data_IF_280953785565
#
_entry.id   IF_280953785565
#
_cell.length_a   1.000
_cell.length_b   1.000
_cell.length_c   1.000
_cell.angle_alpha   90.00
_cell.angle_beta   90.00
_cell.angle_gamma   90.00
#
_symmetry.space_group_name_H-M   'P 1'
#
loop_
_entity.id
_entity.type
_entity.pdbx_description
1 polymer ?
#
# COMPACT_ATOMS: atom_id res chain seq x y z
N UNK A 1 -49.42 49.48 -11.89
CA UNK A 1 -48.57 48.24 -11.86
C UNK A 1 -47.14 47.85 -11.90
N UNK A 2 -46.03 48.83 -12.80
CA UNK A 2 -45.27 48.32 -13.58
C UNK A 2 -44.02 49.16 -13.99
N UNK A 3 -43.44 49.67 -12.51
CA UNK A 3 -41.99 49.20 -12.52
C UNK A 3 -41.84 49.33 -11.48
N UNK A 4 -40.24 48.21 -11.71
CA UNK A 4 -39.39 47.76 -10.37
C UNK A 4 -38.68 46.20 -11.07
N UNK A 5 -38.32 46.26 -12.46
CA UNK A 5 -37.15 45.04 -13.00
C UNK A 5 -36.32 45.66 -13.42
N UNK A 6 -35.96 46.80 -13.43
CA UNK A 6 -34.68 46.94 -14.46
C UNK A 6 -33.35 47.70 -13.43
N UNK A 7 -33.55 47.43 -12.35
CA UNK A 7 -32.11 48.04 -11.39
C UNK A 7 -31.09 47.28 -10.99
N UNK A 8 -31.38 45.74 -11.21
CA UNK A 8 -31.14 44.10 -10.31
C UNK A 8 -29.80 44.32 -11.41
N UNK A 9 -29.78 44.15 -12.82
CA UNK A 9 -29.13 43.38 -13.65
C UNK A 9 -28.05 44.23 -13.71
N UNK A 10 -27.87 45.76 -13.83
CA UNK A 10 -27.20 46.64 -14.02
C UNK A 10 -25.74 46.92 -12.98
N UNK A 11 -26.42 46.33 -11.50
CA UNK A 11 -25.11 46.28 -10.16
C UNK A 11 -24.39 45.08 -10.04
N UNK A 12 -24.84 43.69 -10.46
CA UNK A 12 -24.05 42.81 -11.04
C UNK A 12 -23.00 42.69 -11.92
N UNK A 13 -23.57 43.49 -13.15
CA UNK A 13 -22.55 44.04 -14.16
C UNK A 13 -21.37 44.99 -13.33
N UNK A 14 -21.15 45.62 -12.52
CA UNK A 14 -20.64 46.62 -12.15
C UNK A 14 -20.08 46.15 -11.20
N UNK A 15 -20.12 45.31 -10.18
CA UNK A 15 -19.51 44.63 -9.48
C UNK A 15 -18.48 43.25 -10.16
N UNK A 16 -18.99 42.18 -11.26
CA UNK A 16 -17.76 41.93 -11.34
C UNK A 16 -16.80 42.93 -12.37
N UNK A 17 -17.19 43.76 -13.00
CA UNK A 17 -16.14 44.78 -13.43
C UNK A 17 -15.12 45.42 -12.85
N UNK A 18 -15.00 45.53 -11.24
CA UNK A 18 -14.60 46.08 -10.17
C UNK A 18 -13.45 44.87 -9.64
N UNK A 19 -14.41 43.53 -9.63
CA UNK A 19 -13.63 42.53 -9.74
C UNK A 19 -12.72 42.21 -10.32
N UNK A 20 -12.83 41.78 -11.42
CA UNK A 20 -11.48 41.96 -12.74
C UNK A 20 -10.48 42.91 -13.09
N UNK A 21 -11.05 44.65 -12.57
CA UNK A 21 -10.17 45.35 -12.07
C UNK A 21 -9.15 45.15 -11.06
N UNK A 22 -9.51 44.43 -9.96
CA UNK A 22 -8.49 44.54 -8.96
C UNK A 22 -7.50 43.43 -9.11
N UNK A 23 -8.24 42.02 -9.90
CA UNK A 23 -7.06 41.34 -9.89
C UNK A 23 -6.12 41.79 -11.04
N UNK A 24 -6.40 42.34 -11.92
CA UNK A 24 -5.55 43.36 -13.00
C UNK A 24 -4.36 44.14 -12.14
N UNK A 25 -5.19 44.56 -11.14
CA UNK A 25 -4.39 45.91 -9.99
C UNK A 25 -3.18 44.85 -9.00
N UNK A 26 -3.67 43.26 -8.49
CA UNK A 26 -3.17 42.48 -7.69
C UNK A 26 -1.64 42.10 -8.83
N UNK A 27 -2.17 41.81 -10.41
CA UNK A 27 -0.81 41.06 -10.91
C UNK A 27 0.11 42.00 -11.23
N UNK A 28 -0.37 43.14 -10.94
CA UNK A 28 0.55 44.32 -11.25
C UNK A 28 1.56 44.37 -10.43
N UNK A 29 1.91 44.46 -9.43
CA UNK A 29 2.26 44.65 -7.95
C UNK A 29 3.52 43.46 -7.36
N UNK A 30 3.79 42.29 -8.08
CA UNK A 30 4.69 41.60 -8.18
C UNK A 30 5.65 41.72 -9.18
N UNK A 31 6.30 42.66 -8.78
CA UNK A 31 7.61 42.71 -9.26
C UNK A 31 8.18 43.99 -8.59
N UNK A 32 8.82 43.09 -7.29
CA UNK A 32 9.95 43.86 -6.60
C UNK A 32 11.24 42.87 -5.85
N UNK A 33 12.05 42.48 -6.72
CA UNK A 33 13.54 42.05 -6.59
C UNK A 33 13.89 42.39 -5.32
N UNK A 34 14.08 40.96 -4.33
CA UNK A 34 14.95 40.83 -3.58
C UNK A 34 15.79 39.71 -4.21
N UNK A 35 17.11 40.44 -4.01
CA UNK A 35 18.42 39.53 -4.31
C UNK A 35 18.60 39.77 -2.92
N UNK A 36 19.34 38.17 -2.41
CA UNK A 36 20.56 38.55 -1.73
C UNK A 36 20.74 36.34 -1.71
N UNK A 37 22.06 36.43 -1.22
CA UNK A 37 22.17 34.63 -2.06
C UNK A 37 22.68 33.83 -0.87
N UNK A 38 22.47 32.68 -1.50
CA UNK A 38 23.38 31.23 -0.49
C UNK A 38 23.98 30.44 -1.50
N UNK A 39 25.40 30.15 -2.12
CA UNK A 39 25.81 29.53 -2.85
C UNK A 39 26.81 28.46 -1.65
N UNK A 40 25.64 27.17 -1.91
CA UNK A 40 26.49 26.31 -1.31
C UNK A 40 27.68 25.75 -2.34
N UNK A 41 28.77 25.83 -2.57
CA UNK A 41 30.09 25.30 -2.61
C UNK A 41 30.24 23.93 -2.07
N UNK A 42 30.33 22.67 -2.72
CA UNK A 42 30.60 21.23 -2.62
C UNK A 42 32.12 21.66 -3.30
N UNK A 43 33.24 21.41 -2.42
CA UNK A 43 34.40 20.79 -3.10
C UNK A 43 34.88 19.88 -3.71
N UNK A 44 35.12 19.74 -4.92
CA UNK A 44 35.42 18.95 -5.76
C UNK A 44 37.22 18.82 -4.93
N UNK A 45 37.75 17.72 -4.68
CA UNK A 45 39.31 17.29 -4.73
C UNK A 45 39.77 16.29 -5.18
N UNK A 46 40.15 16.19 -6.18
CA UNK A 46 41.38 15.45 -6.54
C UNK A 46 42.28 15.96 -7.14
N UNK A 47 43.43 15.75 -6.04
CA UNK A 47 44.69 15.02 -6.67
C UNK A 47 45.81 15.11 -5.44
N UNK A 48 47.03 14.42 -6.47
CA UNK A 48 47.86 13.78 -5.27
C UNK A 48 48.82 14.83 -4.80
N UNK A 49 49.74 14.58 -3.81
CA UNK A 49 50.82 14.84 -2.89
C UNK A 49 51.91 14.27 -2.72
N UNK A 50 52.87 13.55 -2.74
CA UNK A 50 53.72 12.73 -1.98
C UNK A 50 54.81 13.58 -0.46
N UNK A 51 55.07 12.92 0.22
CA UNK A 51 55.95 12.64 0.90
C UNK A 51 56.20 12.88 2.63
N UNK A 52 57.19 12.81 3.46
CA UNK A 52 57.58 11.28 4.02
C UNK A 52 57.60 11.15 5.18
N UNK A 53 58.02 9.50 5.57
CA UNK A 53 57.98 8.46 6.45
C UNK A 53 58.89 9.71 7.89
N UNK A 54 58.05 9.36 9.16
CA UNK A 54 58.53 8.95 10.75
C UNK A 54 58.38 7.71 10.81
N UNK A 55 58.93 7.10 11.41
CA UNK A 55 59.03 5.45 11.80
C UNK A 55 59.20 5.85 13.05
N UNK A 56 58.30 5.22 14.16
CA UNK A 56 58.77 4.68 15.34
C UNK A 56 57.79 3.18 15.57
N UNK A 57 59.20 2.30 15.82
CA UNK A 57 59.05 0.75 16.09
C UNK A 57 58.77 0.75 17.51
N UNK A 58 57.45 0.10 17.58
CA UNK A 58 57.18 -1.12 18.98
C UNK A 58 57.02 -2.57 18.45
N UNK A 59 58.01 -3.43 18.73
CA UNK A 59 58.11 -4.87 18.27
C UNK A 59 57.18 -5.78 19.18
N UNK A 60 56.48 -6.10 18.67
CA UNK A 60 56.16 -7.65 19.53
C UNK A 60 55.77 -8.69 18.43
N UNK A 61 55.95 -10.17 18.73
CA UNK A 61 56.17 -11.31 18.00
C UNK A 61 55.18 -11.25 16.89
N UNK A 62 55.52 -12.03 16.02
CA UNK A 62 54.42 -12.90 15.18
C UNK A 62 53.63 -13.83 15.83
N UNK A 63 52.29 -13.61 15.89
CA UNK A 63 51.17 -14.86 16.22
C UNK A 63 50.71 -15.43 15.26
N UNK A 64 51.20 -16.98 14.38
CA UNK A 64 50.65 -17.59 13.60
C UNK A 64 49.26 -17.49 13.47
N UNK A 65 48.88 -17.43 11.67
CA UNK A 65 47.59 -17.67 11.02
C UNK A 65 46.96 -18.42 11.68
N UNK A 66 45.88 -18.22 11.71
CA UNK A 66 44.71 -19.64 11.39
C UNK A 66 43.19 -18.91 11.35
N UNK A 67 42.64 -19.53 10.35
CA UNK A 67 41.76 -18.97 9.62
C UNK A 67 40.63 -18.93 10.04
N UNK A 68 39.52 -18.49 9.45
CA UNK A 68 37.70 -18.41 9.86
C UNK A 68 37.31 -17.57 10.79
N UNK A 69 37.19 -16.05 10.50
CA UNK A 69 36.28 -15.24 10.36
C UNK A 69 35.03 -15.95 10.08
N UNK A 70 34.22 -16.71 10.74
CA UNK A 70 32.55 -16.80 10.03
C UNK A 70 32.20 -15.55 10.33
N UNK A 71 31.64 -14.80 9.37
CA UNK A 71 30.60 -14.01 9.38
C UNK A 71 29.29 -14.52 9.83
N UNK A 72 28.67 -13.55 10.85
CA UNK A 72 27.45 -14.16 11.34
C UNK A 72 26.44 -14.61 10.48
N UNK A 73 25.63 -15.45 10.46
CA UNK A 73 24.72 -15.61 9.88
C UNK A 73 23.51 -15.36 10.53
N UNK A 74 22.47 -14.51 9.62
CA UNK A 74 21.69 -13.40 10.33
C UNK A 74 21.23 -14.67 11.57
N UNK A 75 21.19 -14.11 12.59
CA UNK A 75 20.71 -14.38 13.89
C UNK A 75 19.55 -15.17 13.68
N UNK A 76 19.30 -16.54 14.64
CA UNK A 76 18.81 -17.43 14.42
C UNK A 76 16.99 -16.79 14.77
N UNK A 77 16.14 -17.17 14.00
CA UNK A 77 15.04 -16.68 14.51
C UNK A 77 14.28 -16.88 15.91
N UNK A 78 14.69 -15.50 16.92
CA UNK A 78 14.29 -16.26 18.34
C UNK A 78 13.17 -17.26 18.62
N UNK A 79 13.58 -18.22 19.46
CA UNK A 79 12.34 -19.19 19.76
C UNK A 79 11.13 -18.54 20.43
N UNK A 80 10.07 -19.19 19.92
CA UNK A 80 8.88 -18.78 20.37
C UNK A 80 9.11 -18.81 21.66
N UNK A 81 9.27 -17.00 22.31
CA UNK A 81 9.55 -16.73 23.65
C UNK A 81 7.94 -17.06 24.33
N UNK A 82 7.93 -18.26 25.18
CA UNK A 82 6.62 -18.16 26.23
C UNK A 82 6.19 -16.99 26.19
N UNK A 83 4.73 -16.83 25.92
CA UNK A 83 4.14 -15.40 26.37
C UNK A 83 4.41 -15.30 27.82
N UNK A 84 4.72 -14.18 28.49
CA UNK A 84 4.32 -13.81 29.69
C UNK A 84 3.38 -12.31 29.13
N UNK A 85 2.38 -12.81 29.99
CA UNK A 85 1.60 -11.95 29.37
C UNK A 85 1.82 -10.33 29.42
N UNK A 86 1.71 -9.76 28.53
CA UNK A 86 2.44 -8.37 28.72
C UNK A 86 1.03 -7.46 29.64
N UNK A 87 2.02 -7.18 30.86
CA UNK A 87 1.48 -6.42 31.87
C UNK A 87 1.53 -4.94 31.81
N UNK A 88 1.98 -4.33 30.77
CA UNK A 88 1.84 -3.22 30.15
C UNK A 88 1.29 -2.90 28.63
N UNK A 89 0.86 -1.99 28.34
CA UNK A 89 0.71 -1.94 26.90
C UNK A 89 1.74 -1.64 26.27
N UNK A 90 2.27 -2.44 25.16
CA UNK A 90 3.05 -2.22 24.01
C UNK A 90 2.82 -0.37 23.45
N UNK A 91 4.55 0.08 23.68
CA UNK A 91 5.00 1.18 22.81
C UNK A 91 4.78 1.26 21.23
N UNK A 92 3.92 1.92 20.62
CA UNK A 92 3.65 1.43 19.35
C UNK A 92 3.69 3.02 18.50
N UNK A 93 3.77 2.80 17.12
CA UNK A 93 3.95 4.05 16.44
C UNK A 93 3.15 3.46 15.02
N UNK A 94 2.60 4.57 14.39
CA UNK A 94 1.72 4.70 13.49
C UNK A 94 2.12 5.81 12.50
N UNK A 95 3.05 4.92 11.52
CA UNK A 95 3.85 5.81 10.28
C UNK A 95 2.79 5.68 9.10
N UNK A 96 2.71 6.63 8.43
CA UNK A 96 1.90 7.30 7.21
C UNK A 96 2.14 7.45 6.29
N UNK A 97 2.49 6.81 5.01
CA UNK A 97 2.89 7.62 3.87
C UNK A 97 2.03 8.54 3.16
N UNK A 98 2.19 9.44 2.97
CA UNK A 98 0.94 9.74 1.89
C UNK A 98 1.52 11.10 0.71
N UNK A 99 1.22 11.33 0.01
CA UNK A 99 0.94 12.89 -0.82
C UNK A 99 0.43 14.09 -0.55
N UNK A 100 0.11 15.31 -0.92
CA UNK A 100 -0.46 16.42 -0.14
C UNK A 100 -1.11 16.23 -0.48
N UNK A 101 -2.03 15.49 -1.61
CA UNK A 101 -4.01 15.13 -1.96
C UNK A 101 -4.37 14.17 -1.17
N UNK A 102 -3.76 13.66 -1.12
CA UNK A 102 -4.58 12.28 0.16
C UNK A 102 -5.15 12.83 1.32
N UNK A 103 -5.57 12.17 1.58
CA UNK A 103 -6.74 12.72 3.19
C UNK A 103 -6.73 11.41 3.73
N UNK A 104 -5.88 11.99 5.41
CA UNK A 104 -5.48 11.26 6.47
C UNK A 104 -6.44 11.58 7.50
N UNK A 105 -7.65 12.44 7.02
CA UNK A 105 -8.61 12.65 8.62
C UNK A 105 -9.36 11.60 8.70
N UNK A 106 -9.01 10.22 8.60
CA UNK A 106 -9.56 9.27 9.13
C UNK A 106 -8.58 8.97 10.61
N UNK A 107 -7.85 8.92 10.68
CA UNK A 107 -6.86 8.92 11.70
C UNK A 107 -7.29 9.61 13.11
N UNK A 108 -8.32 10.93 12.85
CA UNK A 108 -9.27 11.03 14.14
C UNK A 108 -10.44 10.52 14.09
N UNK A 109 -10.73 9.37 13.63
CA UNK A 109 -12.12 8.69 13.60
C UNK A 109 -11.78 8.33 15.21
N UNK A 110 -13.04 8.08 15.76
CA UNK A 110 -13.73 7.29 17.14
C UNK A 110 -13.88 5.94 17.25
N UNK A 111 -14.05 5.18 18.09
CA UNK A 111 -14.24 3.91 18.69
C UNK A 111 -16.04 4.62 19.40
N UNK A 112 -16.49 3.45 19.25
CA UNK A 112 -17.57 3.50 20.54
C UNK A 112 -17.02 4.47 22.12
N UNK A 113 -18.11 5.57 22.31
CA UNK A 113 -17.41 6.08 23.40
C UNK A 113 -16.68 7.37 23.49
N UNK A 114 -16.40 7.59 21.53
CA UNK A 114 -15.66 8.98 21.63
C UNK A 114 -14.05 8.93 21.18
N UNK A 115 -13.50 7.59 21.69
CA UNK A 115 -11.84 7.86 22.39
C UNK A 115 -11.27 7.10 20.42
N UNK A 116 -10.40 8.44 20.22
CA UNK A 116 -9.62 8.10 18.59
C UNK A 116 -9.21 6.81 18.63
N UNK A 117 -9.59 6.36 17.24
CA UNK A 117 -8.86 5.07 16.73
C UNK A 117 -7.31 4.82 17.47
N UNK A 118 -6.69 6.29 17.08
CA UNK A 118 -5.25 6.15 17.15
C UNK A 118 -4.80 6.24 18.91
N UNK A 119 -5.39 6.14 19.46
CA UNK A 119 -5.70 6.21 21.14
C UNK A 119 -3.89 5.18 21.43
N UNK A 120 -2.62 6.02 22.22
CA UNK A 120 -1.82 4.88 22.57
C UNK A 120 -1.22 4.75 21.31
N UNK A 121 -1.02 5.06 19.76
CA UNK A 121 -0.05 5.38 19.06
C UNK A 121 0.95 6.89 18.82
N UNK A 122 1.96 6.73 18.83
CA UNK A 122 2.62 8.12 18.10
C UNK A 122 2.45 8.01 16.65
N UNK A 123 1.72 9.44 15.97
CA UNK A 123 1.30 9.38 14.72
C UNK A 123 2.38 10.15 13.99
N UNK A 124 3.37 9.33 13.02
CA UNK A 124 3.40 10.16 12.15
C UNK A 124 2.97 10.18 10.75
N UNK A 125 2.95 11.08 10.08
CA UNK A 125 2.36 11.58 9.33
C UNK A 125 3.41 11.98 7.90
N UNK A 126 4.20 11.50 6.92
CA UNK A 126 5.09 11.40 5.86
C UNK A 126 4.20 12.21 4.67
N UNK A 127 4.42 13.31 4.57
CA UNK A 127 4.54 13.61 2.95
C UNK A 127 5.33 13.61 2.33
N UNK A 128 5.10 13.07 1.25
CA UNK A 128 6.21 12.53 0.06
C UNK A 128 6.73 13.89 -0.89
N UNK A 129 5.69 14.78 -1.48
CA UNK A 129 5.46 15.44 -2.53
C UNK A 129 5.25 17.20 -1.54
N UNK A 130 5.83 17.16 -0.24
CA UNK A 130 5.90 18.67 0.15
C UNK A 130 7.18 19.39 1.01
N UNK A 131 8.13 19.28 1.12
CA UNK A 131 8.96 19.83 1.96
C UNK A 131 8.94 20.81 2.63
N UNK A 132 7.59 21.28 2.89
CA UNK A 132 7.51 22.45 4.09
C UNK A 132 6.37 21.49 5.27
N UNK A 133 6.18 20.24 4.61
CA UNK A 133 4.81 19.49 5.64
C UNK A 133 6.21 18.92 6.93
N UNK A 134 5.62 19.06 8.14
CA UNK A 134 6.28 18.69 9.06
C UNK A 134 7.20 17.31 9.50
N UNK A 135 6.32 15.82 8.90
CA UNK A 135 7.26 15.08 8.33
C UNK A 135 6.81 15.20 6.90
N UNK A 136 8.26 15.17 6.00
CA UNK A 136 8.34 15.03 4.80
C UNK A 136 9.69 14.13 4.51
N UNK A 137 9.71 13.62 2.96
CA UNK A 137 10.88 13.14 2.54
C UNK A 137 11.92 13.81 2.25
N UNK A 138 12.96 13.81 1.39
CA UNK A 138 13.86 14.32 1.24
C UNK A 138 13.81 14.17 -0.29
N UNK A 139 12.75 13.73 -0.90
CA UNK A 139 12.60 13.71 -2.22
C UNK A 139 11.38 12.69 -2.45
N UNK A 140 10.14 12.51 -3.57
CA UNK A 140 9.31 12.05 -3.96
C UNK A 140 10.02 11.50 -4.75
N UNK A 141 10.14 10.19 -4.22
CA UNK A 141 10.50 8.86 -5.02
C UNK A 141 11.09 7.74 -4.16
N UNK A 142 10.57 6.41 -5.33
CA UNK A 142 10.36 5.19 -4.12
C UNK A 142 9.05 4.95 -3.38
N UNK A 143 7.93 6.02 -3.77
CA UNK A 143 6.67 5.93 -3.06
C UNK A 143 6.73 5.61 -1.58
N UNK A 144 6.16 5.00 -1.05
CA UNK A 144 6.21 5.18 0.43
C UNK A 144 7.16 4.85 1.21
N UNK A 145 8.34 3.86 0.76
CA UNK A 145 9.27 3.26 1.03
C UNK A 145 9.75 4.76 1.19
N UNK A 146 10.33 5.36 1.09
CA UNK A 146 11.26 6.81 1.15
C UNK A 146 10.32 7.16 2.71
N UNK A 147 9.16 7.37 2.76
CA UNK A 147 8.35 7.56 3.87
C UNK A 147 9.54 6.68 5.45
N UNK A 148 9.37 5.57 4.87
CA UNK A 148 9.36 4.49 5.80
C UNK A 148 10.97 4.42 5.93
N UNK A 149 11.82 4.48 5.11
CA UNK A 149 12.89 4.61 5.79
C UNK A 149 13.71 5.41 6.43
N UNK A 150 12.99 6.63 6.07
CA UNK A 150 13.51 8.33 6.49
C UNK A 150 13.02 8.30 8.13
N UNK A 151 12.04 7.37 8.51
CA UNK A 151 11.69 7.31 9.60
C UNK A 151 12.30 6.42 10.21
N UNK A 152 12.78 5.13 9.81
CA UNK A 152 13.93 4.18 10.47
C UNK A 152 14.97 4.48 10.48
N UNK A 153 15.35 5.77 9.85
CA UNK A 153 16.73 6.61 10.48
C UNK A 153 16.35 7.47 11.44
N UNK A 154 15.66 8.15 11.35
CA UNK A 154 15.59 9.25 12.06
C UNK A 154 15.28 8.73 13.78
N UNK A 155 14.78 7.94 13.28
CA UNK A 155 13.59 7.23 15.06
C UNK A 155 14.71 5.95 15.41
N UNK A 156 15.35 5.65 14.95
CA UNK A 156 16.45 4.44 14.98
C UNK A 156 16.61 4.63 16.66
N UNK A 157 17.33 5.64 17.42
CA UNK A 157 18.03 5.18 18.83
C UNK A 157 16.73 5.15 19.56
N UNK A 158 15.17 5.54 19.31
CA UNK A 158 14.45 5.52 19.96
C UNK A 158 13.36 4.98 19.95
N UNK A 159 13.20 3.95 19.13
CA UNK A 159 11.77 2.97 18.46
C UNK A 159 11.34 2.31 19.68
N UNK A 160 9.36 2.80 19.05
CA UNK A 160 8.77 1.99 20.08
C UNK A 160 9.13 0.44 19.76
N UNK A 161 7.97 -0.65 20.43
CA UNK A 161 8.24 -1.63 20.14
C UNK A 161 7.74 -2.46 19.05
N UNK A 162 6.35 -1.34 18.72
CA UNK A 162 6.14 -2.13 17.46
C UNK A 162 5.61 -0.85 16.67
N UNK A 163 5.77 -0.97 15.64
CA UNK A 163 5.93 0.09 14.70
C UNK A 163 5.27 -0.16 13.52
N UNK A 164 3.80 0.21 12.81
CA UNK A 164 2.99 -0.18 12.10
C UNK A 164 3.36 1.12 10.81
N UNK A 165 3.75 0.20 9.43
CA UNK A 165 3.51 1.27 8.12
C UNK A 165 2.41 0.77 7.46
N UNK A 166 1.85 2.12 7.04
CA UNK A 166 0.57 1.97 6.55
C UNK A 166 0.19 3.14 5.21
N UNK A 167 -0.45 3.29 4.20
CA UNK A 167 -0.72 4.21 3.54
C UNK A 167 -2.02 5.13 4.24
N UNK A 168 -2.20 6.03 3.79
CA UNK A 168 -2.93 6.80 3.89
C UNK A 168 -4.64 6.85 3.72
N UNK A 169 -4.84 5.75 2.86
CA UNK A 169 -6.31 5.69 2.16
C UNK A 169 -6.73 5.34 3.38
N UNK A 170 -8.30 5.68 3.39
CA UNK A 170 -9.09 5.19 4.39
C UNK A 170 -9.74 3.46 4.02
N UNK A 171 -10.04 3.36 2.78
CA UNK A 171 -10.71 2.59 2.17
C UNK A 171 -9.65 1.68 0.74
N UNK A 172 -8.97 1.02 0.61
CA UNK A 172 -8.35 0.46 -0.24
C UNK A 172 -8.76 -1.00 -0.84
N UNK A 173 -8.67 -0.93 -1.95
CA UNK A 173 -8.20 -2.80 -2.46
C UNK A 173 -7.39 -3.80 -1.95
N UNK A 174 -6.50 -3.08 -1.83
CA UNK A 174 -5.04 -3.58 -0.76
C UNK A 174 -5.69 -4.54 0.48
N UNK A 175 -6.60 -3.39 1.10
CA UNK A 175 -6.51 -3.91 2.32
C UNK A 175 -7.30 -5.48 2.66
N UNK A 176 -7.74 -5.66 3.42
CA UNK A 176 -8.14 -7.37 4.22
C UNK A 176 -9.96 -6.97 3.86
N UNK A 177 -10.20 -7.81 2.98
CA UNK A 177 -11.74 -8.09 2.74
C UNK A 177 -12.62 -8.62 3.72
N UNK A 178 -12.05 -9.15 4.81
CA UNK A 178 -12.72 -9.69 5.90
C UNK A 178 -12.80 -8.87 6.89
N UNK A 179 -12.39 -7.18 7.07
CA UNK A 179 -12.22 -6.47 8.30
C UNK A 179 -12.42 -5.30 7.08
N UNK A 180 -13.47 -5.48 6.18
CA UNK A 180 -14.01 -4.23 5.91
C UNK A 180 -13.19 -3.15 4.60
N UNK A 181 -12.13 -3.39 4.43
CA UNK A 181 -11.14 -3.33 3.25
C UNK A 181 -10.91 -1.78 3.98
N UNK A 182 -10.34 -1.52 5.38
CA UNK A 182 -10.29 -0.45 6.03
C UNK A 182 -9.33 -0.09 7.32
N UNK A 183 -8.38 0.91 6.38
CA UNK A 183 -7.13 1.13 7.43
C UNK A 183 -7.60 1.58 8.72
N UNK A 184 -8.49 2.02 9.24
CA UNK A 184 -9.04 1.93 10.85
C UNK A 184 -9.36 0.89 11.40
N UNK A 185 -10.07 -0.30 10.82
CA UNK A 185 -10.61 -1.46 10.89
C UNK A 185 -9.49 -2.37 10.81
N UNK A 186 -8.59 -2.44 10.41
CA UNK A 186 -7.44 -2.79 9.93
C UNK A 186 -6.29 -2.41 11.75
N UNK A 187 -6.10 -1.23 11.84
CA UNK A 187 -5.46 -0.90 13.04
C UNK A 187 -6.11 -1.33 14.54
N UNK A 188 -7.34 -0.88 14.47
CA UNK A 188 -8.10 -1.18 15.39
C UNK A 188 -8.40 -3.03 16.11
N UNK A 189 -8.29 -3.73 14.61
CA UNK A 189 -8.40 -5.28 14.58
C UNK A 189 -7.05 -6.05 15.48
N UNK A 190 -5.61 -5.48 14.91
CA UNK A 190 -4.59 -5.66 14.49
C UNK A 190 -4.49 -6.50 15.97
N UNK A 191 -3.76 -7.56 15.86
CA UNK A 191 -3.49 -7.90 17.55
C UNK A 191 -2.03 -8.15 17.73
N UNK A 192 -1.43 -6.93 18.05
CA UNK A 192 0.10 -6.64 18.55
C UNK A 192 0.73 -7.70 19.15
N UNK A 193 0.23 -8.77 20.12
CA UNK A 193 1.14 -9.88 20.72
C UNK A 193 1.45 -10.96 19.27
N UNK A 194 0.86 -10.71 18.37
CA UNK A 194 1.46 -11.72 17.07
C UNK A 194 2.11 -11.36 16.30
N UNK A 195 2.46 -9.45 16.08
CA UNK A 195 3.64 -9.07 15.69
C UNK A 195 4.53 -8.80 16.37
N UNK A 196 4.69 -8.88 17.87
CA UNK A 196 5.93 -8.85 18.80
C UNK A 196 6.42 -10.38 18.96
N UNK A 197 5.59 -11.21 18.70
CA UNK A 197 5.99 -12.89 18.48
C UNK A 197 7.08 -13.21 17.45
N UNK A 198 6.09 -12.99 16.34
CA UNK A 198 6.80 -13.37 14.91
C UNK A 198 7.97 -11.73 14.60
N UNK A 199 7.48 -10.58 15.22
CA UNK A 199 9.13 -9.81 14.83
C UNK A 199 8.68 -9.00 13.33
N UNK A 200 7.90 -9.81 12.49
CA UNK A 200 7.06 -9.20 11.18
C UNK A 200 5.62 -9.50 10.80
N UNK A 201 4.67 -8.74 10.59
CA UNK A 201 3.52 -9.26 10.43
C UNK A 201 2.73 -8.34 8.84
N UNK A 202 3.05 -8.58 7.75
CA UNK A 202 2.30 -8.22 6.61
C UNK A 202 0.55 -7.97 7.15
N UNK A 203 0.13 -6.78 7.46
CA UNK A 203 -1.12 -6.18 7.09
C UNK A 203 -1.74 -6.80 6.40
N UNK A 204 -1.69 -7.44 4.58
CA UNK A 204 -2.65 -7.65 4.20
C UNK A 204 -2.65 -9.84 4.46
N UNK A 205 -3.37 -10.18 4.93
CA UNK A 205 -4.02 -11.75 4.25
C UNK A 205 -4.04 -12.47 3.10
N UNK A 206 -4.92 -11.66 2.67
CA UNK A 206 -4.92 -12.62 1.50
C UNK A 206 -3.87 -12.48 0.56
N UNK A 207 -3.93 -13.45 -0.44
CA UNK A 207 -2.66 -14.57 -0.95
C UNK A 207 -2.38 -13.34 -2.42
N UNK A 208 -3.46 -12.84 -2.91
CA UNK A 208 -3.23 -12.70 -4.04
C UNK A 208 -3.49 -10.81 -3.90
N UNK A 209 -2.17 -9.85 -4.89
CA UNK A 209 -1.43 -10.49 -5.33
C UNK A 209 0.30 -10.75 -4.31
N UNK A 210 0.64 -11.68 -4.80
CA UNK A 210 2.14 -11.79 -4.63
C UNK A 210 2.37 -13.34 -3.90
N UNK A 211 1.53 -13.97 -3.16
CA UNK A 211 1.95 -15.34 -2.76
C UNK A 211 0.89 -16.19 -3.77
N UNK A 212 1.31 -17.84 -3.74
CA UNK A 212 2.75 -18.39 -3.20
C UNK A 212 3.84 -18.34 -3.84
N UNK A 213 4.00 -17.96 -5.14
CA UNK A 213 5.21 -17.36 -5.91
C UNK A 213 4.75 -16.16 -6.77
N UNK A 214 5.50 -15.08 -6.98
CA UNK A 214 5.05 -14.15 -7.13
C UNK A 214 6.38 -13.13 -8.28
N UNK A 215 7.54 -12.85 -7.71
CA UNK A 215 8.58 -12.63 -8.56
C UNK A 215 9.60 -13.46 -8.59
N UNK A 216 9.84 -14.36 -9.83
CA UNK A 216 11.27 -14.99 -10.40
C UNK A 216 12.46 -14.00 -10.89
N UNK A 217 13.53 -13.84 -10.11
CA UNK A 217 14.17 -12.68 -10.10
C UNK A 217 15.14 -12.86 -11.25
N UNK A 218 15.17 -14.21 -11.66
CA UNK A 218 16.04 -14.63 -12.55
C UNK A 218 15.52 -15.14 -14.08
N UNK A 219 13.99 -14.78 -14.31
CA UNK A 219 12.77 -14.96 -15.37
C UNK A 219 13.47 -13.56 -16.14
N UNK A 220 13.85 -14.15 -17.58
CA UNK A 220 14.21 -14.06 -18.93
C UNK A 220 13.31 -13.58 -19.70
N UNK A 221 11.93 -14.05 -20.24
CA UNK A 221 10.91 -14.48 -20.88
C UNK A 221 10.02 -12.98 -21.11
N UNK A 222 10.96 -11.60 -20.88
CA UNK A 222 10.41 -10.13 -21.17
C UNK A 222 9.65 -9.76 -19.99
N UNK A 223 9.21 -8.58 -20.30
CA UNK A 223 8.66 -7.81 -19.16
C UNK A 223 7.06 -8.28 -18.85
N UNK A 224 6.23 -8.95 -17.81
CA UNK A 224 5.56 -8.85 -17.18
C UNK A 224 4.49 -7.36 -16.97
N UNK A 225 3.29 -7.08 -17.49
CA UNK A 225 2.77 -6.10 -17.58
C UNK A 225 2.17 -5.79 -16.01
N UNK A 226 2.00 -7.10 -15.13
CA UNK A 226 1.31 -7.02 -13.88
C UNK A 226 2.68 -7.28 -13.14
N UNK A 227 3.76 -7.20 -13.21
CA UNK A 227 4.75 -7.42 -12.05
C UNK A 227 6.64 -6.94 -12.80
N UNK A 228 6.29 -5.30 -13.21
CA UNK A 228 7.31 -4.87 -14.42
C UNK A 228 8.60 -4.91 -13.58
N UNK A 229 8.32 -4.97 -12.10
CA UNK A 229 9.86 -5.11 -10.97
C UNK A 229 10.15 -6.13 -11.26
N UNK A 230 9.59 -7.50 -11.81
CA UNK A 230 10.58 -8.66 -12.14
C UNK A 230 11.98 -8.54 -12.10
N UNK A 231 11.74 -8.12 -14.22
CA UNK A 231 12.35 -7.90 -14.67
C UNK A 231 14.04 -6.93 -14.25
N UNK A 232 13.47 -6.45 -12.99
CA UNK A 232 15.01 -5.46 -12.62
C UNK A 232 15.53 -6.14 -11.20
N UNK A 233 14.74 -7.15 -10.73
CA UNK A 233 15.11 -7.57 -9.30
C UNK A 233 16.37 -7.88 -9.07
N UNK A 234 16.55 -8.54 -10.06
CA UNK A 234 18.12 -9.03 -9.94
C UNK A 234 19.41 -8.39 -10.12
N UNK A 235 19.20 -7.33 -10.63
CA UNK A 235 19.99 -6.12 -10.83
C UNK A 235 19.98 -5.18 -9.29
N UNK A 236 18.63 -5.26 -9.14
CA UNK A 236 18.24 -4.54 -7.70
C UNK A 236 18.90 -5.12 -6.40
N UNK A 237 18.72 -6.82 -6.41
CA UNK A 237 19.32 -7.71 -5.76
C UNK A 237 20.60 -7.61 -5.44
N UNK A 238 21.62 -7.49 -6.18
CA UNK A 238 23.36 -7.17 -6.89
C UNK A 238 23.30 -6.34 -5.97
N UNK A 239 23.01 -5.06 -5.99
CA UNK A 239 23.20 -3.54 -5.54
C UNK A 239 23.05 -3.29 -4.20
N UNK A 240 21.94 -3.82 -3.48
CA UNK A 240 21.05 -3.67 -1.95
C UNK A 240 21.71 -5.00 -1.33
N UNK A 241 22.03 -6.27 -1.30
CA UNK A 241 22.77 -7.22 -0.64
C UNK A 241 24.16 -7.43 -1.07
N UNK A 242 25.01 -7.81 0.19
CA UNK A 242 26.18 -8.68 -0.13
C UNK A 242 26.40 -9.53 -1.27
N UNK A 243 27.52 -9.54 -2.03
CA UNK A 243 27.44 -10.25 -3.38
C UNK A 243 27.56 -11.56 -2.77
N UNK A 244 27.91 -11.98 -1.29
CA UNK A 244 27.98 -13.66 -1.09
C UNK A 244 26.27 -14.13 -0.63
N UNK A 245 25.12 -12.92 -0.55
CA UNK A 245 24.06 -13.32 -0.90
C UNK A 245 23.44 -13.53 -2.46
N UNK A 246 23.21 -14.98 -2.25
CA UNK A 246 22.42 -15.40 -3.20
C UNK A 246 21.36 -14.79 -3.58
N UNK A 247 20.69 -14.75 -5.20
CA UNK A 247 19.53 -14.29 -5.26
C UNK A 247 18.67 -15.59 -5.42
N UNK A 248 17.44 -15.13 -4.62
CA UNK A 248 16.47 -16.66 -4.50
C UNK A 248 15.95 -16.49 -5.70
N UNK A 249 15.43 -17.66 -5.97
CA UNK A 249 14.69 -18.76 -7.50
C UNK A 249 13.47 -17.53 -7.21
N UNK A 250 12.76 -17.73 -6.16
CA UNK A 250 11.21 -17.10 -6.22
C UNK A 250 11.33 -16.08 -4.69
N UNK A 251 10.37 -15.02 -5.25
CA UNK A 251 10.41 -13.92 -3.75
C UNK A 251 8.59 -13.72 -3.78
N UNK A 252 8.30 -14.10 -2.52
CA UNK A 252 6.24 -13.90 -2.58
C UNK A 252 6.17 -13.16 -0.94
N UNK A 253 5.22 -12.91 -0.90
CA UNK A 253 4.20 -12.28 0.42
C UNK A 253 2.76 -11.58 -0.34
N UNK A 254 2.21 -11.59 0.51
CA UNK A 254 1.28 -10.69 0.27
C UNK A 254 1.60 -9.02 -0.43
N UNK A 255 0.95 -8.95 -1.25
CA UNK A 255 1.50 -7.18 -1.44
C UNK A 255 0.98 -5.87 -0.48
N UNK A 256 2.12 -4.83 -1.17
CA UNK A 256 0.93 -3.52 -0.94
C UNK A 256 1.89 -2.78 0.72
N UNK A 257 3.30 -3.03 0.92
CA UNK A 257 4.07 -2.45 1.67
C UNK A 257 3.08 -2.15 3.03
N UNK A 258 2.00 -2.24 3.25
CA UNK A 258 1.58 -2.25 5.05
C UNK A 258 1.65 -3.39 5.28
N UNK A 259 2.53 -2.98 6.99
CA UNK A 259 3.16 -4.21 7.29
C UNK A 259 3.44 -3.35 9.17
N UNK A 260 3.79 -4.43 9.99
CA UNK A 260 4.18 -4.33 11.25
C UNK A 260 5.03 -4.96 11.31
N UNK A 261 6.17 -4.14 12.21
CA UNK A 261 7.53 -4.82 12.46
C UNK A 261 7.53 -4.63 13.95
N UNK A 262 8.13 -4.92 14.71
CA UNK A 262 9.19 -5.53 16.24
C UNK A 262 9.86 -4.33 16.13
N UNK A 263 10.29 -3.68 17.37
CA UNK A 263 11.53 -3.20 17.76
C UNK A 263 13.18 -3.80 17.10
N UNK A 264 12.60 -5.21 17.82
CA UNK A 264 13.76 -6.02 17.81
C UNK A 264 14.11 -6.65 16.39
N UNK A 265 13.52 -6.50 15.25
CA UNK A 265 13.45 -6.81 13.88
C UNK A 265 14.39 -5.54 13.55
N UNK A 266 14.02 -4.30 13.59
CA UNK A 266 14.25 -3.53 13.28
C UNK A 266 15.86 -2.89 13.70
N UNK A 267 16.32 -3.56 15.04
CA UNK A 267 17.26 -3.34 15.67
C UNK A 267 18.61 -4.38 15.41
N UNK A 268 17.94 -5.24 14.91
CA UNK A 268 18.80 -6.70 13.97
C UNK A 268 19.81 -6.36 12.96
N UNK A 269 19.20 -5.26 12.41
CA UNK A 269 20.39 -4.50 11.09
C UNK A 269 20.44 -3.11 11.82
N UNK A 270 21.95 -2.76 11.83
CA UNK A 270 22.37 -1.66 11.70
C UNK A 270 21.92 -0.44 11.29
N UNK A 271 21.50 0.95 11.95
CA UNK A 271 21.03 1.58 11.00
C UNK A 271 21.76 2.02 9.61
N UNK A 272 23.06 1.82 9.13
CA UNK A 272 24.14 1.73 7.88
C UNK A 272 22.97 1.02 6.72
N UNK A 273 22.43 0.15 6.76
CA UNK A 273 21.40 -0.66 6.33
C UNK A 273 20.07 0.26 5.56
N UNK A 274 19.50 0.49 6.63
CA UNK A 274 18.65 1.88 5.85
C UNK A 274 18.88 2.95 5.25
N UNK A 275 20.31 3.54 5.39
CA UNK A 275 20.88 4.50 4.97
C UNK A 275 21.22 3.88 3.59
N UNK A 276 21.59 3.14 3.43
CA UNK A 276 22.09 2.22 2.41
C UNK A 276 21.24 1.81 1.49
N UNK A 277 19.87 1.55 1.80
CA UNK A 277 18.60 1.11 0.95
C UNK A 277 18.00 2.64 0.18
N UNK A 278 18.37 3.74 1.69
CA UNK A 278 17.40 4.90 1.17
C UNK A 278 18.48 5.59 0.29
N UNK A 279 19.67 5.11 0.42
CA UNK A 279 20.73 6.09 -0.63
C UNK A 279 20.40 5.18 -2.13
N UNK A 280 20.42 3.89 -2.06
CA UNK A 280 19.60 3.67 -3.37
C UNK A 280 18.17 4.11 -4.15
N UNK A 281 17.38 4.18 -3.20
CA UNK A 281 16.70 4.49 -3.93
C UNK A 281 16.65 6.14 -4.39
N UNK A 282 17.22 6.81 -3.80
CA UNK A 282 17.80 8.37 -4.20
C UNK A 282 18.82 8.19 -5.89
N UNK A 283 19.86 7.46 -5.21
CA UNK A 283 20.34 7.08 -6.97
C UNK A 283 19.76 6.34 -7.62
N UNK A 284 19.29 5.26 -7.75
CA UNK A 284 19.17 4.34 -9.02
C UNK A 284 18.33 5.39 -9.84
N UNK A 285 18.85 4.88 -11.28
CA UNK A 285 18.12 5.35 -12.45
C UNK A 285 16.24 5.07 -12.55
N UNK A 286 16.31 3.92 -11.49
CA UNK A 286 14.44 3.26 -11.84
C UNK A 286 13.72 4.41 -11.55
N UNK A 287 12.47 4.36 -12.00
CA UNK A 287 11.74 5.17 -11.86
C UNK A 287 10.83 5.27 -10.25
N UNK A 288 10.24 6.08 -10.11
CA UNK A 288 9.46 6.22 -8.91
C UNK A 288 8.80 4.79 -8.22
N UNK A 289 7.66 3.98 -9.35
CA UNK A 289 6.39 3.30 -8.98
C UNK A 289 8.09 2.01 -9.26
N UNK A 290 8.37 1.51 -10.09
CA UNK A 290 9.53 0.42 -9.94
C UNK A 290 10.42 0.60 -8.72
N UNK A 291 11.21 1.07 -8.37
CA UNK A 291 12.19 1.05 -7.51
C UNK A 291 11.12 1.02 -6.29
N UNK A 292 10.09 1.70 -6.16
CA UNK A 292 8.68 1.57 -5.19
C UNK A 292 8.80 0.02 -4.75
N UNK A 293 8.06 -0.59 -5.89
CA UNK A 293 8.01 -2.10 -6.08
C UNK A 293 8.88 -3.14 -5.68
N UNK A 294 10.05 -2.54 -6.02
CA UNK A 294 11.49 -3.62 -5.55
C UNK A 294 11.69 -3.44 -3.98
N UNK A 295 11.18 -2.18 -3.54
CA UNK A 295 11.23 -2.21 -2.12
C UNK A 295 10.11 -3.24 -1.14
N UNK A 296 8.89 -2.89 -1.88
CA UNK A 296 8.04 -3.41 -1.60
C UNK A 296 7.97 -5.41 -1.12
N UNK A 297 8.61 -5.90 -2.30
CA UNK A 297 8.73 -7.04 -2.40
C UNK A 297 10.10 -7.53 -1.72
N UNK A 298 10.84 -6.63 -0.69
CA UNK A 298 12.11 -6.80 -0.23
C UNK A 298 12.06 -6.55 1.43
N UNK A 299 10.43 -6.34 1.97
CA UNK A 299 10.14 -6.08 3.03
C UNK A 299 10.60 -7.57 4.01
N UNK A 300 9.68 -8.47 3.39
CA UNK A 300 10.13 -10.35 3.79
C UNK A 300 11.35 -10.46 4.60
N UNK A 301 12.25 -9.93 3.32
CA UNK A 301 13.77 -10.27 3.22
C UNK A 301 14.39 -9.74 4.67
N UNK A 302 14.32 -8.18 4.32
CA UNK A 302 14.68 -7.33 5.49
C UNK A 302 14.35 -8.23 6.94
N UNK A 303 12.43 -8.02 7.20
CA UNK A 303 12.45 -8.79 8.54
C UNK A 303 12.76 -10.12 8.62
N UNK A 304 12.78 -10.96 7.76
CA UNK A 304 13.08 -12.64 8.12
C UNK A 304 13.66 -13.33 8.56
N UNK A 305 14.58 -12.58 6.71
CA UNK A 305 15.67 -12.85 6.19
C UNK A 305 14.84 -14.24 5.17
N UNK A 306 14.10 -14.20 4.75
CA UNK A 306 13.53 -15.76 4.22
C UNK A 306 12.73 -14.94 2.74
N UNK A 307 12.86 -15.01 1.57
CA UNK A 307 12.52 -14.45 0.11
C UNK A 307 10.75 -15.25 0.15
N UNK A 308 10.30 -15.81 1.08
CA UNK A 308 8.69 -16.47 0.56
C UNK A 308 8.24 -16.36 2.31
N UNK A 309 7.14 -15.45 2.22
CA UNK A 309 6.39 -15.34 3.59
C UNK A 309 4.95 -15.34 3.13
N UNK A 310 4.37 -16.32 2.89
CA UNK A 310 3.75 -17.10 2.82
C UNK A 310 2.19 -17.62 4.18
N UNK A 311 1.46 -16.99 5.26
CA UNK A 311 1.57 -17.47 5.91
C UNK A 311 -0.26 -17.88 5.55
N UNK A 312 -0.51 -19.16 6.06
CA UNK A 312 -2.10 -19.23 5.75
C UNK A 312 -3.27 -18.33 5.83
N UNK A 313 -4.04 -18.12 4.73
CA UNK A 313 -4.70 -17.09 4.98
C UNK A 313 -5.57 -17.03 6.30
N UNK A 314 -5.77 -18.26 6.35
CA UNK A 314 -7.15 -18.14 7.60
C UNK A 314 -6.15 -18.60 8.85
N UNK A 315 -5.30 -18.65 9.53
CA UNK A 315 -4.02 -18.28 10.19
C UNK A 315 -3.66 -16.62 10.74
N UNK A 316 -3.50 -16.40 9.16
CA UNK A 316 -2.90 -14.62 9.38
C UNK A 316 -4.17 -14.14 9.87
N UNK A 317 -5.93 -14.41 9.52
CA UNK A 317 -6.97 -13.86 10.11
C UNK A 317 -7.20 -14.15 11.10
N UNK A 318 -7.25 -15.26 11.83
CA UNK A 318 -7.40 -15.81 13.08
C UNK A 318 -6.58 -14.84 14.10
N UNK A 319 -5.45 -14.94 14.20
CA UNK A 319 -4.24 -14.77 14.74
C UNK A 319 -3.64 -13.28 14.31
N UNK A 320 -4.12 -12.69 13.22
CA UNK A 320 -3.91 -11.46 13.01
C UNK A 320 -5.15 -10.23 13.80
N UNK A 321 -6.43 -11.01 13.32
CA UNK A 321 -7.42 -9.45 13.33
C UNK A 321 -8.41 -10.28 14.19
N UNK A 322 -7.99 -11.25 14.66
CA UNK A 322 -9.36 -12.36 15.17
C UNK A 322 -10.67 -12.65 14.92
N UNK A 323 -10.59 -13.52 13.36
CA UNK A 323 -11.75 -13.72 12.63
C UNK A 323 -10.81 -15.38 12.07
N UNK A 324 -11.77 -15.64 13.23
CA UNK A 324 -11.27 -17.48 13.35
C UNK A 324 -12.38 -18.56 12.83
N UNK A 325 -12.06 -19.16 11.52
CA UNK A 325 -13.29 -19.85 11.04
C UNK A 325 -13.07 -21.03 11.55
N UNK A 326 -12.27 -21.47 12.40
CA UNK A 326 -12.25 -22.81 12.82
C UNK A 326 -11.26 -23.62 12.06
N UNK A 327 -10.18 -23.21 11.83
CA UNK A 327 -9.14 -23.66 11.34
C UNK A 327 -9.57 -23.45 9.55
N UNK A 328 -8.42 -24.38 8.89
CA UNK A 328 -8.49 -24.26 7.41
C UNK A 328 -9.47 -24.73 6.39
N UNK A 329 -10.60 -25.72 7.32
CA UNK A 329 -11.57 -26.47 6.50
C UNK A 329 -12.83 -25.66 6.89
N UNK A 330 -12.83 -24.94 7.64
CA UNK A 330 -13.93 -23.55 7.84
C UNK A 330 -13.78 -22.26 7.04
N UNK A 331 -12.68 -22.16 6.62
CA UNK A 331 -12.35 -21.22 5.87
C UNK A 331 -12.36 -21.36 4.39
N UNK A 332 -11.69 -22.02 4.27
CA UNK A 332 -12.13 -22.60 2.66
C UNK A 332 -13.95 -22.83 2.70
N UNK A 333 -14.56 -23.72 3.27
CA UNK A 333 -15.87 -23.33 3.16
C UNK A 333 -16.41 -21.90 3.43
N UNK A 334 -15.88 -21.34 3.97
CA UNK A 334 -16.25 -19.78 3.81
C UNK A 334 -15.98 -19.18 2.24
N UNK A 335 -15.02 -19.45 1.72
CA UNK A 335 -14.58 -19.09 0.24
C UNK A 335 -15.30 -19.53 -0.26
N UNK A 336 -15.18 -20.94 -0.59
CA UNK A 336 -16.33 -21.47 -1.75
C UNK A 336 -17.33 -21.02 -1.41
N UNK A 337 -18.15 -20.46 -0.49
CA UNK A 337 -19.66 -20.17 -0.38
C UNK A 337 -19.62 -18.46 -1.10
N UNK A 338 -18.24 -17.66 -0.66
CA UNK A 338 -18.22 -16.58 -1.67
C UNK A 338 -18.11 -16.37 -3.05
N UNK A 339 -17.12 -17.55 -3.35
CA UNK A 339 -16.67 -18.01 -5.25
C UNK A 339 -18.54 -17.90 -5.79
N UNK A 340 -19.43 -19.27 -5.11
CA UNK A 340 -20.67 -19.58 -5.52
C UNK A 340 -21.16 -18.04 -5.64
N UNK A 341 -21.52 -17.92 -4.48
CA UNK A 341 -22.21 -16.06 -4.63
C UNK A 341 -21.78 -15.57 -5.79
N UNK A 342 -20.89 -15.30 -5.79
CA UNK A 342 -20.00 -14.28 -7.02
C UNK A 342 -20.44 -14.47 -8.14
N UNK A 343 -20.42 -16.10 -8.23
CA UNK A 343 -20.82 -16.73 -10.29
C UNK A 343 -22.14 -16.57 -10.10
N UNK A 344 -23.29 -16.75 -9.09
CA UNK A 344 -24.35 -16.51 -9.08
C UNK A 344 -24.64 -15.09 -9.64
N UNK A 345 -24.01 -13.73 -9.00
CA UNK A 345 -23.89 -12.64 -9.37
C UNK A 345 -23.57 -12.33 -10.50
N UNK A 346 -22.52 -12.67 -10.76
CA UNK A 346 -22.30 -12.62 -12.57
C UNK A 346 -22.90 -13.59 -14.08
N UNK A 347 -23.50 -14.30 -12.95
CA UNK A 347 -24.72 -15.24 -13.99
C UNK A 347 -25.90 -14.08 -13.87
N UNK A 348 -26.48 -13.40 -12.95
CA UNK A 348 -27.77 -12.27 -12.94
C UNK A 348 -27.34 -11.22 -14.07
N UNK A 349 -26.20 -10.68 -13.63
CA UNK A 349 -25.25 -9.49 -14.16
C UNK A 349 -25.27 -9.74 -15.82
N UNK A 350 -24.54 -11.16 -16.59
CA UNK A 350 -24.60 -11.27 -17.67
C UNK A 350 -26.25 -11.32 -18.33
N UNK A 351 -27.35 -12.01 -17.56
CA UNK A 351 -28.86 -12.12 -18.13
C UNK A 351 -29.07 -10.99 -18.12
N UNK A 352 -29.02 -9.87 -17.18
CA UNK A 352 -29.34 -8.26 -17.42
C UNK A 352 -28.61 -7.68 -18.43
N UNK A 353 -27.44 -7.88 -18.60
CA UNK A 353 -26.39 -7.58 -19.93
C UNK A 353 -26.59 -7.84 -21.12
N UNK A 354 -27.29 -9.36 -21.25
CA UNK A 354 -27.26 -9.75 -22.33
C UNK A 354 -28.78 -9.34 -23.54
N UNK A 355 -29.49 -8.50 -22.71
CA UNK A 355 -30.16 -7.53 -23.57
C UNK A 355 -30.28 -5.90 -23.37
N UNK A 356 -29.52 -5.46 -22.87
CA UNK A 356 -29.01 -4.31 -23.08
C UNK A 356 -27.11 -4.22 -23.43
N UNK A 357 -27.31 -3.62 -24.59
CA UNK A 357 -26.55 -3.51 -25.61
C UNK A 357 -25.40 -4.41 -26.58
N UNK A 358 -25.30 -3.59 -27.97
CA UNK A 358 -24.26 -3.89 -28.80
C UNK A 358 -22.97 -4.62 -28.21
N UNK A 359 -22.28 -5.31 -28.30
CA UNK A 359 -20.85 -6.03 -28.78
C UNK A 359 -19.78 -5.03 -28.99
N UNK A 360 -19.37 -4.07 -28.52
CA UNK A 360 -17.60 -3.85 -28.86
C UNK A 360 -16.89 -4.15 -27.93
N UNK A 361 -15.44 -4.89 -28.20
CA UNK A 361 -14.98 -5.96 -27.62
C UNK A 361 -14.69 -5.92 -26.88
N UNK A 362 -14.35 -6.13 -25.45
CA UNK A 362 -12.90 -6.65 -24.98
C UNK A 362 -13.11 -8.62 -23.41
N UNK A 363 -12.13 -8.47 -23.59
CA UNK A 363 -11.78 -9.71 -23.08
C UNK A 363 -12.19 -10.03 -21.93
N UNK A 364 -12.62 -12.00 -21.48
CA UNK A 364 -13.22 -11.68 -19.93
C UNK A 364 -11.98 -11.79 -18.42
N UNK A 365 -12.08 -10.97 -17.99
CA UNK A 365 -11.41 -10.50 -16.77
C UNK A 365 -12.17 -11.16 -15.44
N UNK A 366 -11.20 -12.14 -14.90
CA UNK A 366 -12.14 -12.48 -13.38
C UNK A 366 -12.68 -11.72 -12.35
N UNK A 367 -13.88 -11.54 -12.27
CA UNK A 367 -14.77 -10.94 -11.32
C UNK A 367 -14.18 -11.03 -10.09
N UNK A 368 -12.78 -10.11 -9.60
CA UNK A 368 -13.09 -9.45 -7.96
C UNK A 368 -13.90 -8.27 -8.00
N UNK A 369 -15.71 -8.41 -7.93
CA UNK A 369 -16.60 -7.56 -7.80
C UNK A 369 -16.43 -6.43 -6.81
N UNK A 370 -15.23 -6.29 -6.15
CA UNK A 370 -15.00 -5.32 -5.13
C UNK A 370 -14.09 -3.90 -6.08
N UNK A 371 -13.28 -3.92 -6.69
CA UNK A 371 -12.36 -3.22 -7.49
C UNK A 371 -13.14 -2.04 -7.97
N UNK A 372 -14.65 -2.34 -8.91
CA UNK A 372 -14.99 -1.05 -9.37
C UNK A 372 -15.72 -0.33 -8.32
N UNK A 373 -16.19 -0.12 -7.01
CA UNK A 373 -16.41 0.67 -6.38
C UNK A 373 -15.59 1.15 -5.61
N UNK A 374 -14.36 0.97 -4.82
CA UNK A 374 -13.30 1.63 -4.74
C UNK A 374 -12.59 2.08 -5.03
N UNK A 375 -12.30 2.26 -6.71
CA UNK A 375 -11.64 2.85 -7.81
C UNK A 375 -12.34 4.68 -7.76
N UNK A 376 -13.72 4.39 -7.75
CA UNK A 376 -14.37 5.80 -8.37
C UNK A 376 -13.90 6.79 -6.95
N UNK A 377 -13.36 6.50 -5.82
CA UNK A 377 -13.54 7.59 -4.76
C UNK A 377 -12.78 8.18 -4.62
N UNK A 378 -11.80 8.10 -5.04
CA UNK A 378 -9.99 8.82 -4.34
C UNK A 378 -8.86 8.83 -5.78
N UNK A 379 -8.84 8.42 -7.23
CA UNK A 379 -7.83 8.22 -7.76
C UNK A 379 -7.97 8.87 -8.96
N UNK A 380 -8.06 10.64 -8.90
CA UNK A 380 -7.96 11.36 -10.20
C UNK A 380 -6.03 11.19 -10.32
N UNK A 381 -5.57 10.62 -10.90
CA UNK A 381 -3.74 10.38 -11.25
C UNK A 381 -4.46 11.31 -13.15
N UNK A 382 -4.57 12.47 -12.96
CA UNK A 382 -4.10 12.94 -14.57
C UNK A 382 -2.63 13.02 -14.64
N UNK A 383 -2.31 12.15 -15.69
CA UNK A 383 -0.99 12.60 -16.54
C UNK A 383 -0.88 13.81 -17.40
N UNK A 384 0.07 14.53 -16.93
CA UNK A 384 0.17 16.20 -17.14
C UNK A 384 1.29 15.78 -18.75
N UNK A 385 0.19 15.77 -19.98
CA UNK A 385 0.51 16.20 -21.32
C UNK A 385 0.91 17.38 -21.84
N UNK A 386 1.15 18.18 -22.31
CA UNK A 386 1.38 19.58 -22.89
C UNK A 386 1.05 19.50 -24.15
N UNK A 387 0.16 19.90 -25.11
CA UNK A 387 -0.11 19.84 -26.69
C UNK A 387 -0.53 21.43 -26.99
N UNK A 388 0.22 22.07 -27.76
CA UNK A 388 0.49 23.17 -27.84
C UNK A 388 -1.19 23.74 -28.78
N UNK A 389 -1.80 24.58 -28.40
CA UNK A 389 -2.70 25.21 -29.28
C UNK A 389 -2.63 26.16 -30.65
N UNK A 390 -2.77 25.71 -31.58
CA UNK A 390 -2.65 26.51 -32.67
C UNK A 390 -4.37 25.89 -33.36
N UNK A 391 -4.94 27.55 -33.45
CA UNK A 391 -6.31 27.56 -34.21
C UNK A 391 -6.38 27.61 -35.21
N UNK A 392 -7.04 26.55 -36.13
CA UNK A 392 -7.54 27.28 -37.49
C UNK A 392 -9.24 26.47 -37.36
N UNK A 393 -9.82 27.63 -37.54
CA UNK A 393 -11.22 27.35 -37.49
C UNK A 393 -11.78 27.45 -38.80
N UNK A 394 -11.81 25.49 -39.18
CA UNK A 394 -12.99 25.29 -40.19
C UNK A 394 -14.66 25.12 -39.92
N UNK A 395 -15.19 25.90 -40.32
CA UNK A 395 -16.64 25.93 -40.60
C UNK A 395 -17.17 24.49 -41.10
N UNK A 396 -17.05 23.14 -40.20
CA UNK A 396 -18.25 22.05 -40.94
C UNK A 396 -19.59 22.14 -40.56
N UNK A 397 -20.18 22.41 -41.78
CA UNK A 397 -21.89 22.16 -41.44
C UNK A 397 -22.26 20.66 -41.62
N UNK A 398 -22.84 20.35 -40.01
CA UNK A 398 -23.64 18.99 -40.05
C UNK A 398 -24.36 18.87 -40.83
N UNK A 399 -24.49 17.47 -41.76
CA UNK A 399 -25.66 17.53 -42.35
C UNK A 399 -26.94 16.99 -40.81
N UNK A 400 -27.85 17.25 -41.21
CA UNK A 400 -29.27 17.13 -40.52
C UNK A 400 -29.59 15.27 -40.92
N UNK A 401 -28.75 14.58 -40.04
CA UNK A 401 -29.45 13.39 -40.13
C UNK A 401 -30.62 12.93 -39.23
N UNK A 402 -31.37 11.89 -39.86
CA UNK A 402 -32.25 11.72 -38.69
C UNK A 402 -32.25 11.23 -37.23
N UNK A 403 -32.91 11.49 -36.40
CA UNK A 403 -32.79 10.91 -35.27
C UNK A 403 -32.48 9.40 -35.10
N UNK A 404 -31.54 8.59 -34.18
CA UNK A 404 -31.41 7.42 -34.55
C UNK A 404 -32.82 6.25 -33.86
N UNK A 405 -33.20 5.83 -34.38
CA UNK A 405 -34.93 4.99 -34.28
C UNK A 405 -34.55 4.88 -32.34
N UNK A 406 -35.58 5.26 -32.05
CA UNK A 406 -35.82 4.78 -30.55
C UNK A 406 -35.15 3.41 -30.05
N UNK A 407 -34.42 3.16 -29.42
CA UNK A 407 -34.14 2.08 -28.88
C UNK A 407 -34.84 0.80 -28.24
N UNK A 408 -35.67 0.30 -28.90
CA UNK A 408 -36.08 -0.90 -28.18
C UNK A 408 -35.66 -1.65 -27.21
N UNK A 409 -35.42 -1.28 -26.22
CA UNK A 409 -34.83 -2.18 -24.98
C UNK A 409 -35.69 -3.25 -25.20
N UNK A 410 -35.83 -4.35 -25.17
CA UNK A 410 -36.35 -5.62 -25.11
C UNK A 410 -36.29 -6.00 -23.96
N UNK A 411 -37.41 -5.78 -23.05
CA UNK A 411 -38.03 -6.44 -21.66
C UNK A 411 -37.63 -7.26 -21.71
N UNK A 412 -36.59 -8.22 -20.74
CA UNK A 412 -36.81 -9.08 -20.16
C UNK A 412 -37.79 -10.69 -20.69
N UNK A 413 -38.26 -11.76 -21.02
CA UNK A 413 -38.59 -12.97 -21.21
C UNK A 413 -38.66 -12.97 -20.03
N UNK A 414 -40.41 -13.45 -19.81
CA UNK A 414 -41.39 -13.86 -18.41
C UNK A 414 -39.93 -14.89 -18.15
N UNK A 415 -39.54 -16.29 -18.60
CA UNK A 415 -38.67 -16.89 -18.26
C UNK A 415 -37.30 -16.50 -18.07
N UNK A 416 -36.93 -15.95 -18.62
CA UNK A 416 -35.61 -15.01 -18.04
C UNK A 416 -35.64 -14.26 -16.69
N UNK A 417 -36.92 -13.31 -16.39
CA UNK A 417 -37.08 -12.90 -15.31
C UNK A 417 -37.26 -14.05 -13.84
N UNK A 418 -38.37 -14.62 -14.17
CA UNK A 418 -38.15 -16.35 -13.53
C UNK A 418 -36.96 -16.92 -12.94
N UNK A 419 -35.97 -17.09 -13.64
CA UNK A 419 -34.48 -17.68 -13.88
C UNK A 419 -33.98 -16.60 -12.88
N UNK A 420 -33.61 -15.38 -12.65
CA UNK A 420 -33.08 -14.16 -12.60
C UNK A 420 -33.56 -14.25 -10.82
N UNK A 421 -34.88 -14.22 -10.58
CA UNK A 421 -35.72 -14.17 -9.58
C UNK A 421 -35.12 -15.73 -8.47
N UNK A 422 -34.81 -16.65 -8.97
CA UNK A 422 -34.78 -17.23 -8.66
C UNK A 422 -33.48 -17.90 -8.03
N UNK A 423 -32.28 -17.15 -9.07
CA UNK A 423 -31.29 -16.88 -8.42
C UNK A 423 -30.88 -15.73 -7.28
N UNK A 424 -31.47 -14.83 -7.92
CA UNK A 424 -31.06 -13.77 -6.73
C UNK A 424 -31.80 -14.55 -5.40
N UNK A 425 -32.97 -15.46 -5.28
CA UNK A 425 -33.05 -15.86 -3.95
C UNK A 425 -31.92 -16.85 -3.20
N UNK A 426 -31.44 -17.32 -4.50
CA UNK A 426 -30.18 -18.33 -3.98
C UNK A 426 -28.88 -17.06 -3.60
N UNK A 427 -28.75 -15.85 -4.04
CA UNK A 427 -27.63 -15.25 -3.33
C UNK A 427 -27.97 -14.47 -2.65
N UNK A 428 -29.34 -14.40 -2.02
CA UNK A 428 -29.75 -13.58 -0.48
C UNK A 428 -29.66 -15.14 0.64
N UNK A 429 -29.60 -15.66 -0.22
CA UNK A 429 -29.28 -17.50 1.18
C UNK A 429 -28.54 -17.40 1.58
N UNK A 430 -27.02 -17.65 0.63
CA UNK A 430 -25.93 -17.17 0.92
C UNK A 430 -24.78 -16.23 1.08
N UNK A 431 -25.63 -15.08 1.01
CA UNK A 431 -25.14 -13.75 1.66
C UNK A 431 -25.74 -13.88 3.37
N UNK A 432 -27.20 -14.29 3.50
CA UNK A 432 -27.15 -14.31 4.89
C UNK A 432 -26.60 -15.62 5.91
N UNK A 433 -26.15 -16.46 4.85
CA UNK A 433 -25.06 -17.56 5.72
C UNK A 433 -23.97 -16.83 5.91
N UNK A 434 -22.92 -16.60 4.41
CA UNK A 434 -21.62 -15.68 4.61
C UNK A 434 -21.68 -14.22 5.87
N UNK A 435 -22.79 -13.94 6.33
CA UNK A 435 -22.88 -12.67 7.26
C UNK A 435 -22.78 -13.61 8.38
N UNK A 436 -23.57 -14.77 8.85
CA UNK A 436 -23.67 -15.87 10.05
C UNK A 436 -22.31 -16.21 10.27
N UNK A 437 -22.13 -16.79 9.32
CA UNK A 437 -20.30 -17.32 9.47
C UNK A 437 -19.09 -16.42 9.59
N UNK A 438 -19.12 -14.99 9.20
CA UNK A 438 -18.09 -14.08 9.06
C UNK A 438 -18.28 -13.59 10.48
N UNK A 439 -19.27 -13.35 11.16
CA UNK A 439 -20.30 -12.92 12.39
C UNK A 439 -19.63 -14.31 13.60
N UNK A 440 -19.80 -15.40 13.28
CA UNK A 440 -19.22 -16.90 13.95
C UNK A 440 -18.29 -16.95 14.03
N UNK A 441 -16.92 -16.58 13.39
CA UNK A 441 -15.75 -16.27 13.24
C UNK A 441 -14.92 -15.24 14.05
N UNK A 442 -15.54 -14.21 13.86
CA UNK A 442 -15.39 -12.73 15.07
C UNK A 442 -15.62 -13.48 16.37
N UNK A 443 -16.72 -13.86 16.74
CA UNK A 443 -17.14 -14.04 17.62
C UNK A 443 -16.37 -15.19 18.72
N UNK A 444 -15.66 -16.55 17.50
CA UNK A 444 -14.46 -17.41 18.03
C UNK A 444 -13.39 -16.56 18.14
N UNK A 445 -12.76 -15.78 17.26
CA UNK A 445 -11.99 -15.33 17.46
C UNK A 445 -11.94 -13.65 18.70
N UNK A 446 -12.75 -13.79 19.32
CA UNK A 446 -12.61 -13.08 20.69
C UNK A 446 -11.87 -13.59 22.00
N UNK A 447 -12.09 -15.39 21.95
CA UNK A 447 -11.67 -15.39 23.08
C UNK A 447 -10.05 -15.75 22.64
N UNK A 448 -8.64 -15.97 23.43
CA UNK A 448 -7.52 -15.66 23.33
C UNK A 448 -7.30 -17.32 23.24
N UNK A 449 -8.02 -18.44 23.54
CA UNK A 449 -7.47 -19.58 23.54
C UNK A 449 -7.96 -20.29 22.68
N UNK A 450 -9.17 -20.28 22.37
CA UNK A 450 -9.76 -20.46 20.78
C UNK A 450 -8.77 -19.74 19.89
N UNK A 451 -8.20 -18.59 19.81
CA UNK A 451 -7.25 -18.12 18.66
C UNK A 451 -6.14 -19.03 18.41
N UNK A 452 -5.55 -19.54 19.93
CA UNK A 452 -4.28 -19.75 19.83
C UNK A 452 -4.09 -21.96 19.38
N UNK A 453 -5.63 -22.12 19.70
CA UNK A 453 -5.64 -23.23 19.06
C UNK A 453 -5.94 -23.45 17.46
N UNK A 454 -6.75 -22.60 16.89
CA UNK A 454 -6.52 -22.68 15.53
C UNK A 454 -5.40 -22.20 15.02
N UNK A 455 -4.77 -21.54 15.73
CA UNK A 455 -3.34 -21.07 14.95
C UNK A 455 -2.00 -22.02 14.99
N UNK A 456 -2.39 -22.99 16.46
CA UNK A 456 -1.23 -24.32 16.40
C UNK A 456 -1.00 -25.34 15.43
N UNK A 457 -2.56 -25.08 14.70
CA UNK A 457 -2.72 -26.18 13.96
C UNK A 457 -1.76 -26.74 12.77
N UNK A 458 -0.97 -25.45 12.28
CA UNK A 458 0.48 -25.24 11.73
C UNK A 458 1.62 -26.39 12.10
N UNK A 459 1.44 -26.32 13.15
CA UNK A 459 2.62 -27.47 13.86
C UNK A 459 2.42 -28.98 13.77
N UNK A 460 2.07 -29.72 12.98
CA UNK A 460 1.71 -31.00 12.55
C UNK A 460 1.44 -31.25 10.81
N UNK A 461 2.48 -30.94 10.20
CA UNK A 461 3.11 -31.35 9.07
C UNK A 461 4.48 -30.55 9.31
N UNK A 462 5.34 -31.90 9.66
CA UNK A 462 6.82 -31.98 9.58
C UNK A 462 7.29 -33.18 8.07
#
# INVERSE_FOLDING_TARGET
MRVAVRGRREQFVVLGLLFVLALLHVRRDSDSSVKLPYVYHYPANSSAAQSPAAVESFNRPPLLLSPRHSHPANPPLPNPMTPNPPQEPYTKALVIARTKNEDPSWLNDTLDGGVPITTGWDVLVYTTDDLSAAHHTPVNKGREAMAYLTYLINHYAVLPEIILFMHSHRLAWHDNHLISLSSPTTLVSLHLPRVARLGYMNLRCPWEPGCPAHIYPSHTDGVDPNKPEEAVFASAWGELFPPDVAVPEVLSQACCAQFAVSRERVLGHPVSVYVGWRDWLLGTELGDQISGRVMEYLYQVLWTGGAVVCPAEWSCYCEGYGVCFGGREGFEGFVRGREERDVLRGRVEEMVGREGEVVDGDAPGHADGYSRRAEDQQEGSHADDVVDETEASEEVSEPEGEPPPAETLKLPSPETLEEIALLSEQIDELDRWLEQELAAARDRGRDPYLRSLEADGEVSEK
#
